data_IF_212403789755
#
_entry.id   IF_212403789755
#
_cell.length_a   1.000
_cell.length_b   1.000
_cell.length_c   1.000
_cell.angle_alpha   90.00
_cell.angle_beta   90.00
_cell.angle_gamma   90.00
#
_symmetry.space_group_name_H-M   'P 1'
#
loop_
_entity.id
_entity.type
_entity.pdbx_description
1 polymer ?
#
# COMPACT_ATOMS: atom_id res chain seq x y z
N UNK A 1 45.73 33.74 -25.98
CA UNK A 1 44.91 34.82 -25.44
C UNK A 1 44.02 35.19 -24.80
N UNK A 2 43.85 34.61 -23.63
CA UNK A 2 42.97 35.40 -22.73
C UNK A 2 42.77 34.02 -21.10
N UNK A 3 43.90 34.54 -20.54
CA UNK A 3 43.97 34.41 -19.03
C UNK A 3 42.49 34.51 -18.20
N UNK A 4 42.05 33.57 -17.36
CA UNK A 4 41.36 34.70 -16.11
C UNK A 4 41.83 33.18 -15.04
N UNK A 5 42.62 33.54 -14.49
CA UNK A 5 42.72 32.51 -13.00
C UNK A 5 42.03 33.20 -11.83
N UNK A 6 41.42 32.18 -11.26
CA UNK A 6 40.84 32.05 -9.65
C UNK A 6 40.71 30.71 -9.03
N UNK A 7 40.65 30.92 -7.76
CA UNK A 7 41.89 30.24 -6.76
C UNK A 7 41.66 29.08 -5.88
N UNK A 8 42.58 28.11 -5.41
CA UNK A 8 43.01 27.18 -4.59
C UNK A 8 42.28 27.92 -2.95
N UNK A 9 42.14 27.19 -2.35
CA UNK A 9 41.85 27.06 -0.70
C UNK A 9 41.13 27.66 -0.05
N UNK A 10 40.46 27.13 0.59
CA UNK A 10 40.25 26.79 2.00
C UNK A 10 39.58 25.49 2.20
N UNK A 11 40.52 25.05 4.02
CA UNK A 11 40.50 24.21 4.12
C UNK A 11 39.56 24.73 5.58
N UNK A 12 38.29 24.17 5.55
CA UNK A 12 37.28 24.52 6.27
C UNK A 12 37.42 23.20 7.72
N UNK A 13 38.05 23.17 8.60
CA UNK A 13 38.27 22.61 9.51
C UNK A 13 37.09 22.26 10.40
N UNK A 14 36.19 21.65 10.45
CA UNK A 14 34.79 20.89 11.07
C UNK A 14 35.61 20.63 12.52
N UNK A 15 34.70 20.63 13.35
CA UNK A 15 35.02 21.08 15.25
C UNK A 15 34.13 19.46 15.33
N UNK A 16 34.93 18.74 16.28
CA UNK A 16 34.31 17.53 16.97
C UNK A 16 33.78 17.74 18.14
N UNK A 17 32.48 17.56 17.62
CA UNK A 17 31.26 18.11 19.10
C UNK A 17 30.76 16.75 19.57
N UNK A 18 31.52 15.73 21.14
CA UNK A 18 31.31 14.87 21.54
C UNK A 18 30.34 15.52 22.70
N UNK A 19 28.89 14.96 22.27
CA UNK A 19 27.74 14.68 22.90
C UNK A 19 27.70 13.73 24.07
N UNK A 20 28.32 14.42 25.31
CA UNK A 20 28.74 13.39 26.24
C UNK A 20 26.61 12.69 26.55
N UNK A 21 26.66 11.43 26.54
CA UNK A 21 25.19 10.85 26.85
C UNK A 21 25.40 10.22 28.34
N UNK A 22 25.01 11.12 29.15
CA UNK A 22 24.12 10.71 30.65
C UNK A 22 23.62 9.07 30.80
N UNK A 23 24.03 7.84 30.78
CA UNK A 23 23.15 7.14 30.98
C UNK A 23 23.00 7.43 32.29
N UNK A 24 21.45 7.37 32.68
CA UNK A 24 21.11 6.87 33.97
C UNK A 24 21.05 5.48 34.00
N UNK A 25 21.76 5.23 35.05
CA UNK A 25 21.42 4.26 35.60
C UNK A 25 20.89 3.76 36.54
N UNK A 26 19.35 3.37 36.62
CA UNK A 26 19.21 2.58 37.57
C UNK A 26 19.34 1.46 37.88
N UNK A 27 20.37 0.87 38.61
CA UNK A 27 20.43 -0.37 39.31
C UNK A 27 19.13 -0.33 40.04
N UNK A 28 18.19 -1.69 39.51
CA UNK A 28 17.04 -1.98 40.74
C UNK A 28 18.03 -3.21 41.91
N UNK A 29 18.09 -2.63 42.68
CA UNK A 29 18.14 -3.49 44.15
C UNK A 29 17.23 -4.55 44.35
N UNK A 30 18.10 -6.12 44.12
CA UNK A 30 17.09 -7.12 44.14
C UNK A 30 17.45 -7.07 45.56
N UNK A 31 16.35 -7.34 46.43
CA UNK A 31 16.55 -8.48 47.49
C UNK A 31 15.45 -9.30 47.59
N UNK A 32 15.92 -10.86 47.95
CA UNK A 32 15.77 -12.23 47.84
C UNK A 32 14.87 -11.77 49.27
N UNK A 33 13.74 -12.63 49.40
CA UNK A 33 13.06 -13.05 50.63
C UNK A 33 11.86 -14.08 50.19
N UNK A 34 12.20 -15.29 50.43
CA UNK A 34 11.13 -16.34 50.75
C UNK A 34 10.17 -16.35 51.32
N UNK A 35 9.26 -16.86 51.14
CA UNK A 35 8.29 -17.59 51.89
C UNK A 35 7.87 -17.37 53.20
N UNK A 36 6.33 -17.45 53.62
CA UNK A 36 5.71 -18.27 54.34
C UNK A 36 4.56 -17.90 54.45
N UNK A 37 3.34 -19.10 54.29
CA UNK A 37 2.14 -18.93 53.93
C UNK A 37 0.93 -18.91 55.21
N UNK A 38 0.26 -17.96 54.98
CA UNK A 38 -1.47 -18.47 55.65
C UNK A 38 -1.54 -18.39 57.19
N UNK A 39 -2.83 -18.30 57.51
CA UNK A 39 -3.75 -17.11 57.92
C UNK A 39 -4.51 -16.91 59.06
N UNK A 40 -5.55 -15.82 59.35
CA UNK A 40 -5.64 -16.12 60.48
C UNK A 40 -7.01 -14.89 60.30
N UNK A 41 -8.94 -15.16 60.90
CA UNK A 41 -9.89 -14.85 61.01
C UNK A 41 -10.42 -13.92 61.52
N UNK A 42 -11.41 -12.91 61.56
CA UNK A 42 -11.78 -11.85 61.82
C UNK A 42 -12.77 -12.10 63.25
N UNK A 43 -12.47 -11.21 64.23
CA UNK A 43 -13.67 -10.97 65.24
C UNK A 43 -14.19 -10.02 65.70
N UNK A 44 -15.24 -9.79 65.68
CA UNK A 44 -16.32 -8.70 66.18
C UNK A 44 -16.61 -8.81 67.78
N UNK A 45 -16.51 -7.84 68.66
CA UNK A 45 -17.43 -7.74 69.35
C UNK A 45 -17.95 -6.39 70.00
N UNK A 46 -19.23 -5.82 70.14
CA UNK A 46 -19.93 -4.62 70.76
C UNK A 46 -19.25 -4.43 72.33
N UNK A 47 -19.69 -3.34 73.09
CA UNK A 47 -20.74 -2.41 73.61
C UNK A 47 -20.18 -1.06 73.95
N UNK A 48 -21.51 -0.41 74.40
CA UNK A 48 -21.09 1.25 74.60
C UNK A 48 -21.00 1.79 76.45
N UNK A 49 -20.59 3.15 76.25
CA UNK A 49 -19.99 3.52 77.59
C UNK A 49 -20.94 4.86 77.30
N UNK A 50 -21.76 4.95 78.39
CA UNK A 50 -22.19 6.06 78.90
C UNK A 50 -21.63 7.03 79.89
N UNK A 51 -21.58 8.46 79.56
CA UNK A 51 -21.43 9.68 80.67
C UNK A 51 -22.28 11.21 80.31
N UNK A 52 -22.43 11.53 81.17
CA UNK A 52 -23.49 12.38 81.14
C UNK A 52 -23.13 14.26 80.53
N UNK A 53 -24.39 14.94 80.12
CA UNK A 53 -24.31 15.78 79.36
C UNK A 53 -24.30 17.19 80.92
N UNK A 54 -23.58 18.25 80.79
CA UNK A 54 -23.36 19.72 81.06
C UNK A 54 -23.82 20.51 79.98
N UNK A 55 -24.56 21.30 80.10
CA UNK A 55 -24.65 22.58 79.25
C UNK A 55 -23.62 23.88 79.75
N UNK A 56 -23.33 24.36 78.36
CA UNK A 56 -22.54 25.06 78.18
C UNK A 56 -22.99 26.31 76.81
N UNK A 57 -23.86 27.67 77.52
CA UNK A 57 -24.53 28.58 76.19
C UNK A 57 -23.51 28.75 75.75
N UNK A 58 -23.65 28.88 74.55
CA UNK A 58 -22.35 29.88 73.43
C UNK A 58 -23.93 30.90 73.02
N UNK A 59 -23.30 31.79 72.91
CA UNK A 59 -24.26 32.93 72.17
C UNK A 59 -24.57 32.81 70.85
N UNK A 60 -25.71 33.32 70.91
CA UNK A 60 -26.33 33.05 69.17
C UNK A 60 -25.78 33.63 68.22
N UNK A 61 -25.29 33.14 66.99
CA UNK A 61 -24.47 32.89 65.64
C UNK A 61 -26.11 33.02 65.00
N UNK A 62 -26.55 34.12 64.17
CA UNK A 62 -27.38 34.38 63.52
C UNK A 62 -26.98 33.26 62.23
N UNK A 63 -27.82 32.38 61.51
CA UNK A 63 -27.41 31.60 60.38
C UNK A 63 -27.84 32.59 59.20
N UNK A 64 -26.49 32.59 58.58
CA UNK A 64 -27.08 33.52 56.84
C UNK A 64 -27.42 32.09 56.52
N UNK A 65 -28.78 32.27 55.33
CA UNK A 65 -29.41 31.48 55.01
C UNK A 65 -28.46 30.85 53.63
N UNK A 66 -28.31 29.58 53.95
CA UNK A 66 -27.80 28.68 53.14
C UNK A 66 -28.38 28.57 51.66
N UNK A 67 -27.90 29.16 50.58
CA UNK A 67 -27.95 28.28 49.20
C UNK A 67 -28.14 27.27 49.50
N UNK A 68 -29.26 26.38 49.16
CA UNK A 68 -29.46 25.16 49.03
C UNK A 68 -28.84 24.75 47.62
N UNK A 69 -28.18 23.99 47.54
CA UNK A 69 -27.28 23.78 46.15
C UNK A 69 -28.01 22.84 46.38
N UNK A 70 -28.65 22.45 45.13
CA UNK A 70 -29.58 21.32 44.70
C UNK A 70 -28.19 19.99 44.98
N UNK A 71 -28.71 18.99 45.06
CA UNK A 71 -28.24 17.41 45.32
C UNK A 71 -27.45 17.16 44.23
N UNK A 72 -26.46 16.96 43.89
CA UNK A 72 -25.66 16.21 42.98
C UNK A 72 -26.83 15.06 42.58
N UNK A 73 -26.97 15.45 41.13
CA UNK A 73 -27.82 14.31 40.88
C UNK A 73 -26.80 13.00 40.57
N UNK A 74 -26.48 11.88 41.71
CA UNK A 74 -26.10 10.43 41.59
C UNK A 74 -26.58 9.44 40.15
N UNK A 75 -27.32 10.21 39.17
CA UNK A 75 -27.16 9.27 38.17
C UNK A 75 -25.92 9.10 37.34
N UNK A 76 -25.33 8.42 36.75
CA UNK A 76 -24.28 8.03 36.28
C UNK A 76 -24.71 8.67 34.66
N UNK A 77 -23.71 9.44 34.04
CA UNK A 77 -24.22 10.08 32.79
C UNK A 77 -24.05 9.26 31.96
N UNK A 78 -24.90 8.80 30.85
CA UNK A 78 -25.73 7.70 30.11
C UNK A 78 -24.67 7.89 28.93
N UNK A 79 -23.53 8.73 28.60
CA UNK A 79 -22.76 8.94 27.57
C UNK A 79 -21.29 8.68 28.33
N UNK A 80 -21.10 8.86 29.37
CA UNK A 80 -20.17 8.24 30.17
C UNK A 80 -20.26 6.56 30.63
N UNK A 81 -21.39 5.93 30.85
CA UNK A 81 -21.28 4.91 30.86
C UNK A 81 -21.18 3.79 29.60
N UNK A 82 -21.40 4.73 28.42
CA UNK A 82 -21.39 4.15 27.01
C UNK A 82 -19.91 4.26 26.58
N UNK A 83 -19.43 5.24 27.18
CA UNK A 83 -17.77 5.52 26.77
C UNK A 83 -16.90 4.64 27.52
N UNK A 84 -17.69 4.01 29.13
CA UNK A 84 -16.67 3.13 29.79
C UNK A 84 -17.28 1.64 29.36
N UNK A 85 -18.64 1.16 28.32
CA UNK A 85 -18.79 -0.11 27.84
C UNK A 85 -18.15 -0.12 26.97
N UNK A 86 -17.85 0.67 25.63
CA UNK A 86 -16.62 0.66 24.80
C UNK A 86 -15.65 0.58 24.92
N UNK A 87 -14.54 1.20 25.83
CA UNK A 87 -13.28 0.66 26.78
C UNK A 87 -13.42 -0.80 26.91
N UNK A 88 -14.49 -1.15 28.17
CA UNK A 88 -14.88 -2.47 28.32
C UNK A 88 -14.95 -3.68 27.44
N UNK A 89 -15.16 -3.59 26.31
CA UNK A 89 -15.61 -3.98 24.91
C UNK A 89 -14.14 -4.44 24.81
N UNK A 90 -13.28 -3.17 24.58
CA UNK A 90 -12.17 -3.19 23.31
C UNK A 90 -11.25 -3.84 24.39
N UNK A 91 -10.83 -3.42 25.76
CA UNK A 91 -10.38 -4.25 26.59
C UNK A 91 -10.31 -5.80 26.56
N UNK A 92 -11.89 -6.00 27.22
CA UNK A 92 -11.89 -7.34 26.81
C UNK A 92 -11.72 -8.61 25.56
N UNK A 93 -11.59 -7.57 24.14
CA UNK A 93 -11.17 -7.79 22.89
C UNK A 93 -9.57 -8.49 23.02
N UNK A 94 -9.17 -7.22 23.85
CA UNK A 94 -7.63 -7.25 23.85
C UNK A 94 -7.35 -8.55 24.36
N UNK A 95 -7.88 -8.63 25.61
CA UNK A 95 -7.70 -10.16 26.25
C UNK A 95 -7.99 -11.27 25.95
N UNK A 96 -8.91 -11.13 25.37
CA UNK A 96 -9.27 -12.46 24.32
C UNK A 96 -8.40 -12.96 23.21
N UNK A 97 -8.00 -11.89 22.39
CA UNK A 97 -6.41 -11.93 21.57
C UNK A 97 -5.57 -12.43 22.38
N UNK A 98 -5.30 -11.95 23.92
CA UNK A 98 -4.06 -12.16 24.45
C UNK A 98 -4.23 -13.52 24.70
N UNK A 99 -4.90 -14.25 25.20
CA UNK A 99 -5.67 -15.21 25.83
C UNK A 99 -5.60 -16.40 24.52
N UNK A 100 -6.06 -16.06 23.42
CA UNK A 100 -5.62 -16.85 22.67
C UNK A 100 -4.77 -17.17 22.07
N UNK A 101 -3.68 -15.86 21.92
CA UNK A 101 -2.26 -15.87 21.73
C UNK A 101 -1.50 -17.01 22.62
N UNK A 102 -2.33 -16.36 23.47
CA UNK A 102 -0.96 -17.48 24.68
C UNK A 102 -1.46 -18.58 24.56
N UNK A 103 -2.69 -19.10 24.46
CA UNK A 103 -3.00 -20.73 24.26
C UNK A 103 -2.63 -20.91 23.24
N UNK A 104 -2.48 -20.47 22.07
CA UNK A 104 -2.25 -20.92 20.67
C UNK A 104 -0.34 -21.10 20.58
N UNK A 105 0.43 -20.66 21.33
CA UNK A 105 1.65 -20.50 21.69
C UNK A 105 2.00 -21.52 22.69
N UNK A 106 1.53 -21.57 23.63
CA UNK A 106 1.33 -22.94 24.70
C UNK A 106 1.38 -23.84 24.09
N UNK A 107 0.43 -24.43 23.06
CA UNK A 107 0.20 -25.28 22.20
C UNK A 107 1.11 -25.56 20.84
N UNK A 108 1.83 -24.68 20.18
CA UNK A 108 3.07 -24.37 19.60
C UNK A 108 3.91 -25.16 20.11
N UNK A 109 4.25 -24.49 21.64
CA UNK A 109 5.48 -24.86 22.11
C UNK A 109 5.17 -26.16 23.19
N UNK A 110 3.97 -26.73 23.04
CA UNK A 110 4.05 -28.73 22.99
C UNK A 110 4.16 -29.40 22.05
N UNK A 111 3.79 -28.62 20.67
CA UNK A 111 3.62 -29.79 19.30
C UNK A 111 5.23 -29.81 19.22
N UNK A 112 6.14 -28.80 20.01
CA UNK A 112 8.12 -28.91 19.72
C UNK A 112 7.95 -28.81 18.20
N UNK A 113 9.33 -29.11 18.07
CA UNK A 113 9.82 -29.01 16.44
C UNK A 113 8.89 -30.33 15.87
N UNK A 114 8.34 -30.01 14.77
CA UNK A 114 7.70 -31.03 14.27
C UNK A 114 8.98 -31.99 13.35
N UNK A 115 8.69 -33.22 13.33
CA UNK A 115 9.92 -34.24 12.95
C UNK A 115 10.01 -33.99 11.44
N UNK A 116 11.26 -34.20 11.19
CA UNK A 116 11.92 -34.40 9.70
C UNK A 116 10.99 -34.52 8.21
N UNK A 117 10.14 -35.91 9.04
CA UNK A 117 9.51 -36.27 8.14
C UNK A 117 8.11 -35.79 7.90
N UNK A 118 7.72 -34.64 8.70
CA UNK A 118 6.40 -34.00 8.81
C UNK A 118 6.57 -32.47 8.24
N UNK A 119 7.88 -32.15 8.34
CA UNK A 119 8.74 -30.84 7.50
C UNK A 119 8.81 -31.58 6.42
N UNK A 120 9.29 -32.54 5.71
CA UNK A 120 9.25 -33.01 4.07
C UNK A 120 8.05 -33.05 3.49
N UNK A 121 7.06 -33.38 4.81
CA UNK A 121 5.78 -33.59 3.73
C UNK A 121 4.96 -32.85 3.53
N UNK A 122 5.43 -31.53 4.80
CA UNK A 122 4.77 -30.02 4.60
C UNK A 122 5.48 -29.77 3.20
N UNK A 123 6.76 -29.24 3.23
CA UNK A 123 7.53 -28.65 1.99
C UNK A 123 6.94 -29.17 0.55
N UNK A 124 7.16 -30.70 0.58
CA UNK A 124 6.35 -31.93 -0.61
C UNK A 124 5.22 -30.84 -1.26
N UNK A 125 4.46 -30.51 0.04
CA UNK A 125 2.76 -30.45 -0.58
C UNK A 125 3.22 -28.49 -0.71
N UNK A 126 3.77 -27.68 -0.52
CA UNK A 126 4.06 -26.07 -0.56
C UNK A 126 4.64 -26.02 -1.82
N UNK A 127 5.21 -27.20 -2.46
CA UNK A 127 5.99 -27.47 -3.57
C UNK A 127 5.27 -27.44 -4.72
N UNK A 128 4.09 -28.84 -4.45
CA UNK A 128 3.03 -29.03 -5.50
C UNK A 128 1.80 -28.02 -4.92
N UNK A 129 1.88 -27.47 -4.21
CA UNK A 129 0.81 -26.58 -4.19
C UNK A 129 1.35 -25.17 -5.00
N UNK A 130 2.55 -24.52 -4.94
CA UNK A 130 3.00 -23.83 -5.89
C UNK A 130 3.48 -23.88 -7.29
N UNK A 131 3.65 -25.21 -7.40
CA UNK A 131 3.52 -25.92 -8.60
C UNK A 131 2.25 -25.85 -9.48
N UNK A 132 1.10 -26.13 -8.79
CA UNK A 132 -0.25 -25.82 -9.29
C UNK A 132 -0.95 -24.71 -9.37
N UNK A 133 -0.11 -24.06 -8.33
CA UNK A 133 -0.38 -22.03 -8.41
C UNK A 133 0.22 -21.45 -9.94
N UNK A 134 1.42 -22.29 -10.06
CA UNK A 134 2.23 -21.34 -11.25
C UNK A 134 1.73 -22.31 -12.69
N UNK A 135 1.15 -23.27 -12.41
CA UNK A 135 0.23 -23.70 -13.79
C UNK A 135 -0.68 -23.57 -13.58
N UNK A 136 -1.48 -22.47 -12.98
CA UNK A 136 -3.05 -22.21 -13.01
C UNK A 136 -2.85 -20.40 -13.69
N UNK A 137 -1.57 -19.79 -12.99
CA UNK A 137 -1.13 -18.51 -13.27
C UNK A 137 -0.67 -18.48 -14.81
N UNK A 138 0.15 -19.20 -15.25
CA UNK A 138 0.35 -19.81 -16.73
C UNK A 138 -0.54 -19.78 -17.53
N UNK A 139 -1.73 -20.79 -17.00
CA UNK A 139 -2.94 -20.89 -17.88
C UNK A 139 -3.71 -19.81 -17.93
N UNK A 140 -3.79 -18.86 -17.35
CA UNK A 140 -4.68 -17.73 -16.98
C UNK A 140 -3.90 -16.76 -17.88
N UNK A 141 -2.69 -16.88 -17.91
CA UNK A 141 -1.98 -15.88 -18.98
C UNK A 141 -1.76 -16.12 -20.49
N UNK A 142 -2.02 -17.65 -20.92
CA UNK A 142 -2.35 -18.20 -22.50
C UNK A 142 -3.93 -17.90 -22.70
N UNK A 143 -4.53 -18.01 -21.26
CA UNK A 143 -6.33 -17.32 -22.03
C UNK A 143 -6.46 -16.18 -22.38
N UNK A 144 -5.69 -15.21 -21.25
CA UNK A 144 -5.57 -13.97 -21.79
C UNK A 144 -5.08 -13.29 -23.58
N UNK A 145 -3.99 -13.98 -23.85
CA UNK A 145 -3.54 -13.87 -24.93
C UNK A 145 -4.03 -14.43 -26.05
N UNK A 146 -4.63 -15.54 -25.86
CA UNK A 146 -5.79 -16.14 -26.72
C UNK A 146 -6.96 -15.61 -26.71
N UNK A 147 -7.60 -14.26 -25.85
CA UNK A 147 -8.66 -13.87 -25.87
C UNK A 147 -8.23 -12.87 -26.47
N UNK A 148 -6.93 -12.23 -26.55
CA UNK A 148 -6.37 -10.83 -27.36
C UNK A 148 -6.49 -11.30 -28.15
N UNK A 149 -5.72 -12.62 -29.25
CA UNK A 149 -6.27 -12.60 -30.66
C UNK A 149 -7.44 -13.22 -31.00
N UNK A 150 -8.26 -14.03 -30.29
CA UNK A 150 -9.85 -13.52 -30.86
C UNK A 150 -9.94 -12.29 -30.78
N UNK A 151 -10.13 -11.56 -29.91
CA UNK A 151 -10.53 -9.79 -30.30
C UNK A 151 -9.89 -9.02 -31.62
N UNK A 152 -8.78 -9.78 -31.78
CA UNK A 152 -7.86 -9.18 -32.58
C UNK A 152 -8.25 -9.93 -34.23
N UNK A 153 -8.85 -11.10 -33.99
CA UNK A 153 -9.33 -12.28 -34.83
C UNK A 153 -10.71 -11.94 -35.46
N UNK A 154 -11.62 -11.07 -34.58
CA UNK A 154 -13.14 -10.98 -35.06
C UNK A 154 -12.87 -9.87 -35.49
N UNK A 155 -12.78 -9.92 -36.91
CA UNK A 155 -13.00 -8.62 -37.99
C UNK A 155 -14.53 -8.17 -37.76
N UNK A 156 -15.01 -6.71 -37.84
CA UNK A 156 -15.95 -6.00 -37.21
C UNK A 156 -17.05 -6.89 -38.17
N UNK A 157 -18.00 -7.87 -38.44
CA UNK A 157 -19.16 -8.18 -39.39
C UNK A 157 -19.33 -6.66 -40.13
N UNK A 158 -19.59 -6.36 -41.04
CA UNK A 158 -19.70 -5.40 -42.16
C UNK A 158 -21.83 -5.53 -42.28
N UNK A 159 -21.96 -5.33 -41.40
CA UNK A 159 -23.69 -5.10 -41.56
C UNK A 159 -24.29 -3.53 -40.90
N UNK A 160 -23.80 -2.55 -41.30
CA UNK A 160 -24.24 -1.38 -41.23
C UNK A 160 -23.59 -0.03 -41.27
N UNK A 161 -23.12 0.20 -42.24
CA UNK A 161 -23.27 1.83 -42.90
C UNK A 161 -23.20 1.88 -44.20
N UNK A 162 -24.29 2.37 -45.17
CA UNK A 162 -24.47 2.13 -46.61
C UNK A 162 -24.60 3.78 -46.84
N UNK A 163 -23.34 4.55 -46.57
CA UNK A 163 -23.47 5.53 -47.10
C UNK A 163 -22.04 5.07 -48.17
N UNK A 164 -22.52 5.00 -49.93
CA UNK A 164 -21.43 4.82 -50.74
C UNK A 164 -20.85 5.83 -51.05
N UNK A 165 -19.50 5.93 -50.61
CA UNK A 165 -18.70 6.78 -51.24
C UNK A 165 -18.33 5.87 -52.58
N UNK A 166 -17.94 6.63 -54.02
CA UNK A 166 -17.79 5.81 -55.21
C UNK A 166 -15.95 5.59 -55.01
N UNK A 167 -15.96 3.73 -54.90
CA UNK A 167 -14.78 3.21 -54.88
C UNK A 167 -14.58 3.76 -56.35
N UNK A 168 -13.39 4.51 -56.59
CA UNK A 168 -13.47 4.88 -58.38
C UNK A 168 -12.32 2.96 -59.00
N UNK A 169 -12.82 2.58 -59.79
CA UNK A 169 -12.72 1.36 -60.13
C UNK A 169 -11.46 1.59 -60.85
N UNK A 170 -10.91 0.92 -59.75
CA UNK A 170 -8.96 0.57 -60.41
C UNK A 170 -8.91 0.17 -61.03
N UNK A 171 -8.81 0.42 -62.64
CA UNK A 171 -7.99 -0.35 -63.78
C UNK A 171 -7.02 -1.62 -63.74
N UNK A 172 -7.08 -3.15 -64.22
CA UNK A 172 -6.25 -3.74 -64.05
C UNK A 172 -4.40 -3.75 -63.88
N UNK A 173 -4.57 -2.15 -65.03
CA UNK A 173 -3.09 -1.37 -64.99
C UNK A 173 -2.87 -0.92 -63.87
N UNK A 174 -3.70 -0.72 -63.04
CA UNK A 174 -3.48 0.32 -61.98
C UNK A 174 -3.12 -0.44 -60.59
N UNK A 175 -3.70 -1.95 -60.62
CA UNK A 175 -3.76 -3.08 -59.60
C UNK A 175 -1.89 -3.53 -60.25
N UNK A 176 -1.22 -3.96 -61.66
CA UNK A 176 -0.16 -4.22 -61.41
C UNK A 176 0.96 -3.08 -61.24
N UNK A 177 0.25 -2.07 -61.38
CA UNK A 177 1.45 -0.85 -61.25
C UNK A 177 1.56 -0.79 -59.31
N UNK A 178 0.37 -0.82 -58.48
CA UNK A 178 0.51 -1.20 -57.47
C UNK A 178 1.55 -2.66 -57.02
N UNK A 179 1.03 -3.73 -57.23
CA UNK A 179 2.22 -4.79 -56.80
C UNK A 179 3.54 -4.98 -57.35
N UNK A 180 3.72 -4.09 -58.60
CA UNK A 180 5.13 -4.05 -59.03
C UNK A 180 5.90 -2.87 -58.06
N UNK A 181 5.13 -1.81 -57.65
CA UNK A 181 5.76 -0.77 -56.46
C UNK A 181 6.00 -1.84 -55.37
N UNK A 182 4.79 -2.67 -55.03
CA UNK A 182 5.32 -2.90 -53.69
C UNK A 182 6.28 -4.10 -53.27
N UNK A 183 5.94 -4.73 -54.49
CA UNK A 183 7.39 -5.65 -54.57
C UNK A 183 8.52 -4.64 -55.15
N UNK A 184 8.79 -3.60 -55.74
CA UNK A 184 10.41 -3.06 -55.87
C UNK A 184 10.50 -1.80 -54.58
N UNK A 185 9.25 -1.80 -53.61
CA UNK A 185 9.57 -1.50 -52.08
C UNK A 185 10.28 -2.22 -51.59
N UNK A 186 9.63 -3.86 -51.40
CA UNK A 186 10.50 -4.71 -50.63
C UNK A 186 11.93 -5.25 -51.24
N UNK A 187 11.91 -5.05 -52.57
CA UNK A 187 13.56 -5.42 -53.02
C UNK A 187 14.12 -4.13 -52.52
N UNK A 188 13.66 -2.65 -52.03
CA UNK A 188 14.90 -1.63 -51.89
C UNK A 188 14.95 -2.16 -50.37
N UNK A 189 13.97 -1.75 -50.07
CA UNK A 189 14.19 -2.53 -48.39
C UNK A 189 15.51 -3.59 -48.12
N UNK A 190 14.95 -4.92 -48.52
CA UNK A 190 16.31 -6.37 -49.13
C UNK A 190 17.69 -5.42 -49.22
N UNK A 191 17.51 -4.70 -50.24
CA UNK A 191 19.60 -4.47 -51.05
C UNK A 191 19.43 -3.09 -49.51
N UNK A 192 18.54 -2.28 -48.97
CA UNK A 192 19.41 -1.55 -47.87
C UNK A 192 19.53 -2.41 -46.92
N UNK A 193 19.17 -3.54 -46.17
CA UNK A 193 19.04 -4.24 -45.33
C UNK A 193 20.92 -4.93 -45.79
N UNK A 194 21.08 -5.63 -46.85
CA UNK A 194 21.98 -6.18 -47.49
C UNK A 194 23.33 -4.92 -47.55
N UNK A 195 22.91 -3.50 -47.90
CA UNK A 195 24.00 -2.67 -47.41
C UNK A 195 24.77 -2.41 -46.55
N UNK A 196 23.30 -2.58 -45.20
CA UNK A 196 23.72 -1.91 -43.68
C UNK A 196 24.52 -3.03 -43.33
N UNK A 197 24.47 -4.67 -44.07
CA UNK A 197 25.44 -5.55 -43.59
C UNK A 197 26.55 -5.13 -44.00
N UNK A 198 26.46 -5.11 -45.60
CA UNK A 198 28.03 -5.00 -45.70
C UNK A 198 28.72 -3.63 -45.21
N UNK A 199 28.26 -2.80 -44.75
CA UNK A 199 28.58 -1.01 -43.94
C UNK A 199 29.34 -1.97 -42.78
N UNK A 200 28.42 -2.81 -41.82
CA UNK A 200 29.41 -3.41 -40.78
C UNK A 200 30.10 -4.65 -40.81
N UNK A 201 30.05 -4.89 -41.88
CA UNK A 201 30.87 -5.97 -42.08
C UNK A 201 32.25 -5.38 -42.70
N UNK A 202 32.40 -4.09 -43.30
CA UNK A 202 33.50 -4.06 -43.53
C UNK A 202 34.39 -2.92 -42.60
N UNK A 203 33.56 -2.47 -41.56
CA UNK A 203 34.30 -1.71 -40.26
C UNK A 203 34.76 -2.98 -39.57
N UNK A 204 34.16 -4.36 -39.44
CA UNK A 204 34.60 -5.55 -38.86
C UNK A 204 36.06 -5.87 -39.49
N UNK A 205 35.90 -5.54 -41.01
CA UNK A 205 37.02 -6.01 -41.97
C UNK A 205 38.32 -5.38 -41.58
N UNK A 206 38.10 -3.92 -41.97
CA UNK A 206 38.69 -3.12 -41.45
C UNK A 206 39.59 -3.33 -40.10
N UNK A 207 38.51 -3.32 -39.17
CA UNK A 207 39.20 -3.74 -37.66
C UNK A 207 40.45 -4.70 -37.74
N UNK A 208 39.97 -5.83 -38.40
CA UNK A 208 40.53 -6.67 -38.70
C UNK A 208 42.23 -6.42 -39.31
N UNK A 209 42.21 -5.25 -40.72
CA UNK A 209 43.12 -5.43 -41.46
C UNK A 209 43.90 -3.86 -40.74
N UNK A 210 43.70 -3.49 -39.73
CA UNK A 210 44.21 -2.43 -38.86
C UNK A 210 45.03 -3.28 -37.35
N UNK A 211 44.36 -4.15 -37.03
CA UNK A 211 44.89 -4.95 -35.97
C UNK A 211 45.74 -5.74 -36.39
N UNK A 212 46.49 -5.98 -37.62
CA UNK A 212 47.42 -6.71 -38.03
C UNK A 212 49.04 -6.14 -37.56
N UNK A 213 49.17 -6.99 -36.16
CA UNK A 213 50.21 -6.33 -35.95
C UNK A 213 51.68 -6.41 -36.91
N UNK A 214 52.01 -6.38 -37.18
CA UNK A 214 53.75 -6.05 -37.74
C UNK A 214 54.42 -7.06 -37.40
N UNK A 215 54.73 -7.60 -37.68
CA UNK A 215 55.40 -9.29 -37.42
C UNK A 215 56.75 -9.07 -38.07
N UNK A 216 57.22 -8.22 -38.93
CA UNK A 216 58.63 -7.96 -39.20
C UNK A 216 59.17 -6.90 -38.35
N UNK A 217 58.59 -6.88 -37.00
CA UNK A 217 59.43 -5.97 -35.57
C UNK A 217 58.83 -6.98 -34.53
N UNK A 218 58.77 -8.23 -34.91
CA UNK A 218 59.64 -9.56 -33.62
C UNK A 218 60.71 -9.70 -33.69
N UNK A 219 61.57 -9.33 -32.37
CA UNK A 219 62.95 -9.96 -32.50
C UNK A 219 62.88 -11.50 -32.18
N UNK A 220 62.38 -12.22 -32.77
CA UNK A 220 62.13 -13.54 -32.91
C UNK A 220 62.48 -14.12 -33.40
N UNK A 221 64.31 -14.03 -33.57
CA UNK A 221 65.14 -15.22 -33.81
C UNK A 221 65.75 -15.08 -32.44
N UNK A 222 65.11 -17.05 -32.95
CA UNK A 222 65.86 -17.62 -31.51
C UNK A 222 66.67 -18.49 -32.00
N UNK A 223 68.26 -17.92 -32.12
CA UNK A 223 69.44 -18.74 -32.01
C UNK A 223 69.57 -19.15 -30.53
N UNK A 224 68.72 -20.54 -30.72
CA UNK A 224 69.13 -21.67 -29.63
C UNK A 224 70.23 -22.45 -29.77
N UNK A 225 71.67 -22.05 -29.81
CA UNK A 225 72.98 -22.79 -30.15
C UNK A 225 73.10 -24.17 -29.02
N UNK A 226 72.09 -24.84 -28.01
CA UNK A 226 72.23 -26.17 -27.10
C UNK A 226 70.85 -26.43 -26.87
N UNK A 227 70.65 -27.41 -27.06
CA UNK A 227 69.45 -28.72 -26.88
C UNK A 227 68.23 -28.26 -25.55
N UNK A 228 69.05 -27.88 -24.46
CA UNK A 228 68.49 -27.32 -23.49
C UNK A 228 67.61 -25.73 -23.93
N UNK A 229 68.22 -24.74 -24.20
CA UNK A 229 67.99 -23.87 -24.79
C UNK A 229 66.88 -23.63 -25.35
N UNK A 230 66.75 -24.79 -26.40
CA UNK A 230 65.41 -24.93 -27.33
C UNK A 230 64.54 -25.76 -26.85
N UNK A 231 64.29 -26.41 -25.86
CA UNK A 231 63.66 -27.28 -25.19
C UNK A 231 63.11 -25.66 -23.98
N UNK A 232 63.43 -25.37 -23.15
CA UNK A 232 63.20 -24.09 -22.31
C UNK A 232 62.03 -23.37 -23.34
N UNK A 233 62.39 -22.91 -24.46
CA UNK A 233 61.22 -21.83 -25.33
C UNK A 233 60.36 -22.60 -26.24
N UNK A 234 60.55 -23.53 -26.73
CA UNK A 234 59.15 -24.73 -26.78
C UNK A 234 58.46 -25.30 -25.89
N UNK A 235 58.60 -24.85 -24.42
CA UNK A 235 57.90 -25.19 -23.39
C UNK A 235 57.07 -24.19 -23.16
N UNK A 236 55.85 -23.62 -24.35
CA UNK A 236 54.48 -22.86 -23.60
C UNK A 236 54.53 -23.19 -22.17
N UNK A 237 54.92 -22.58 -21.38
CA UNK A 237 54.64 -22.29 -19.35
C UNK A 237 53.20 -22.28 -19.66
N UNK A 238 52.04 -22.71 -19.29
CA UNK A 238 50.69 -23.14 -18.81
C UNK A 238 50.58 -21.70 -17.42
N UNK A 239 51.79 -20.64 -17.34
CA UNK A 239 51.91 -20.02 -16.33
C UNK A 239 51.48 -18.44 -17.04
N UNK A 240 50.48 -18.00 -17.23
CA UNK A 240 49.82 -16.81 -16.73
C UNK A 240 50.31 -16.62 -15.77
N UNK A 241 50.64 -15.17 -15.94
CA UNK A 241 51.15 -14.46 -15.04
C UNK A 241 51.00 -14.60 -13.81
N UNK A 242 51.66 -15.26 -12.92
CA UNK A 242 51.01 -15.22 -11.42
C UNK A 242 50.41 -13.92 -11.01
N UNK A 243 49.32 -13.90 -11.06
CA UNK A 243 48.30 -12.67 -10.14
C UNK A 243 49.22 -12.25 -9.04
N UNK A 244 49.52 -11.42 -8.48
CA UNK A 244 50.28 -10.68 -7.63
C UNK A 244 49.48 -10.47 -6.51
N UNK A 245 48.30 -10.20 -6.94
CA UNK A 245 47.43 -9.51 -6.20
C UNK A 245 45.76 -10.21 -6.43
N UNK A 246 45.45 -11.08 -6.25
CA UNK A 246 44.05 -11.49 -6.52
C UNK A 246 43.21 -11.09 -5.43
N UNK A 247 43.66 -10.93 -3.97
CA UNK A 247 42.53 -9.77 -3.34
C UNK A 247 42.06 -8.65 -4.02
N UNK A 248 43.01 -7.79 -4.86
CA UNK A 248 42.31 -6.70 -5.15
C UNK A 248 40.89 -6.43 -6.63
N UNK A 249 41.39 -7.96 -7.45
CA UNK A 249 40.80 -8.44 -8.18
C UNK A 249 38.95 -8.59 -7.73
N UNK A 250 39.28 -9.53 -6.73
CA UNK A 250 37.85 -9.86 -5.93
C UNK A 250 37.51 -8.80 -5.35
N UNK A 251 37.79 -7.38 -4.58
CA UNK A 251 37.24 -6.57 -4.26
C UNK A 251 37.04 -6.06 -5.12
N UNK A 252 37.77 -5.62 -6.22
CA UNK A 252 36.93 -4.95 -7.59
C UNK A 252 35.39 -5.74 -8.26
N UNK A 253 35.80 -7.34 -8.47
CA UNK A 253 34.73 -7.91 -8.84
C UNK A 253 33.69 -8.00 -7.63
N UNK A 254 33.59 -8.24 -6.57
CA UNK A 254 32.82 -7.77 -5.34
C UNK A 254 32.22 -5.79 -5.52
N UNK A 255 32.89 -5.09 -5.56
CA UNK A 255 32.47 -3.92 -5.63
C UNK A 255 31.44 -3.71 -6.79
N UNK A 256 31.78 -4.40 -8.11
CA UNK A 256 30.61 -3.89 -9.14
C UNK A 256 29.65 -4.69 -8.91
N UNK A 257 29.36 -6.19 -8.37
CA UNK A 257 28.55 -6.84 -7.88
C UNK A 257 27.72 -6.12 -6.70
N UNK A 258 28.79 -5.65 -5.68
CA UNK A 258 27.61 -5.10 -4.59
C UNK A 258 26.83 -3.87 -5.03
N UNK A 259 27.30 -2.77 -6.23
CA UNK A 259 26.75 -2.15 -6.40
C UNK A 259 25.64 -2.29 -7.69
N UNK A 260 26.00 -3.56 -8.25
CA UNK A 260 24.51 -3.77 -9.07
C UNK A 260 23.51 -4.47 -8.72
N UNK A 261 24.11 -4.95 -7.37
CA UNK A 261 22.52 -5.69 -6.70
C UNK A 261 22.26 -4.83 -6.10
N UNK A 262 23.13 -3.97 -5.13
CA UNK A 262 22.14 -2.80 -4.30
C UNK A 262 21.35 -1.98 -5.34
N UNK A 263 21.85 -1.20 -6.72
CA UNK A 263 21.19 -0.48 -7.25
C UNK A 263 19.48 -1.26 -7.72
N UNK A 264 19.67 -2.36 -8.05
CA UNK A 264 18.87 -3.56 -8.29
C UNK A 264 17.81 -4.05 -7.36
N UNK A 265 18.04 -3.62 -6.40
CA UNK A 265 17.72 -4.40 -4.52
C UNK A 265 16.88 -2.77 -4.65
N UNK A 266 17.66 -1.75 -4.89
CA UNK A 266 16.86 -0.52 -4.39
C UNK A 266 16.03 -0.24 -5.11
N UNK A 267 16.35 0.27 -6.98
CA UNK A 267 15.45 0.01 -7.83
C UNK A 267 14.15 -0.69 -7.56
N UNK A 268 14.23 -2.07 -7.14
CA UNK A 268 13.31 -2.82 -6.67
C UNK A 268 11.93 -2.52 -5.76
N UNK A 269 12.94 -1.93 -4.47
CA UNK A 269 12.61 -1.66 -3.40
C UNK A 269 11.43 -0.11 -3.10
N UNK A 270 12.07 0.59 -4.07
CA UNK A 270 11.63 1.93 -4.54
C UNK A 270 10.78 1.91 -5.11
N UNK A 271 10.76 1.03 -6.30
CA UNK A 271 9.51 0.98 -7.28
C UNK A 271 8.29 -0.24 -6.50
N UNK A 272 8.46 -0.63 -5.81
CA UNK A 272 7.23 -1.03 -4.92
C UNK A 272 7.23 -0.34 -3.89
N UNK A 273 7.97 0.32 -3.05
CA UNK A 273 7.08 1.24 -2.19
C UNK A 273 6.27 2.50 -2.82
N UNK A 274 7.21 3.10 -3.93
CA UNK A 274 5.63 4.11 -4.84
C UNK A 274 5.02 3.48 -5.20
N UNK A 275 4.85 2.07 -5.53
CA UNK A 275 3.27 1.32 -5.72
C UNK A 275 2.26 1.81 -4.69
N UNK A 276 3.06 1.00 -3.69
CA UNK A 276 2.05 1.28 -2.14
C UNK A 276 1.95 2.55 -1.82
N UNK A 277 2.85 3.45 -2.04
CA UNK A 277 1.97 5.02 -1.44
C UNK A 277 1.40 5.81 -2.78
N UNK A 278 1.80 5.13 -4.00
CA UNK A 278 0.49 5.89 -4.62
C UNK A 278 -0.95 5.72 -4.78
N UNK A 279 -0.75 3.64 -4.32
CA UNK A 279 -2.34 3.09 -3.80
C UNK A 279 -2.55 3.65 -2.46
N UNK A 280 -1.90 4.04 -1.64
CA UNK A 280 -2.55 4.45 -0.76
C UNK A 280 -2.90 6.18 -0.69
N UNK A 281 -2.09 6.98 -1.35
CA UNK A 281 -2.38 7.80 -1.83
C UNK A 281 -4.05 8.35 -2.79
N UNK A 282 -4.01 7.47 -3.75
CA UNK A 282 -5.37 7.04 -4.51
C UNK A 282 -6.82 6.70 -3.55
N UNK A 283 -6.37 5.67 -2.53
CA UNK A 283 -7.35 5.63 -1.57
C UNK A 283 -7.90 6.76 -0.81
N UNK A 284 -6.94 8.00 -0.44
CA UNK A 284 -6.53 9.17 0.41
C UNK A 284 -7.83 9.76 -0.83
N UNK A 285 -7.63 9.91 -1.83
CA UNK A 285 -8.01 10.99 -3.07
C UNK A 285 -9.56 10.37 -3.45
N UNK A 286 -9.83 9.16 -3.14
CA UNK A 286 -11.22 8.83 -3.56
C UNK A 286 -11.91 9.07 -2.52
N UNK A 287 -11.18 9.18 -1.03
CA UNK A 287 -11.84 9.12 0.50
C UNK A 287 -12.13 10.65 0.67
N UNK A 288 -11.56 11.53 -0.02
CA UNK A 288 -10.91 13.16 0.40
C UNK A 288 -12.57 13.82 -0.54
N UNK A 289 -12.55 12.60 -2.06
CA UNK A 289 -13.46 12.84 -3.14
C UNK A 289 -14.89 12.73 -2.59
N UNK A 290 -14.79 11.64 -1.91
CA UNK A 290 -16.26 11.09 -1.14
C UNK A 290 -16.90 12.07 0.18
N UNK A 291 -16.17 12.20 0.38
CA UNK A 291 -16.32 13.82 1.55
C UNK A 291 -16.59 15.10 0.84
N UNK A 292 -15.68 15.53 -0.08
CA UNK A 292 -16.33 16.54 -1.23
C UNK A 292 -17.83 16.02 -1.48
N UNK A 293 -18.17 15.15 -1.97
CA UNK A 293 -19.17 14.62 -2.41
C UNK A 293 -20.71 14.71 -1.35
N UNK A 294 -20.22 14.40 0.02
CA UNK A 294 -21.17 14.22 1.07
C UNK A 294 -21.18 15.89 1.64
N UNK A 295 -20.13 16.97 1.23
CA UNK A 295 -21.12 18.18 1.82
C UNK A 295 -21.49 18.97 0.84
N UNK A 296 -21.02 18.72 -0.64
CA UNK A 296 -21.65 19.34 -1.72
C UNK A 296 -23.43 18.50 -1.29
N UNK A 297 -23.63 17.45 -1.21
CA UNK A 297 -25.04 16.46 -0.66
C UNK A 297 -25.90 17.25 0.07
N UNK A 298 -24.74 17.25 1.79
CA UNK A 298 -25.55 18.10 2.71
C UNK A 298 -25.36 19.59 2.65
N UNK A 299 -24.96 20.46 1.60
CA UNK A 299 -25.52 21.62 1.20
C UNK A 299 -27.03 21.72 0.73
N UNK A 300 -26.39 21.04 -0.36
CA UNK A 300 -27.82 21.02 -1.61
C UNK A 300 -29.25 20.58 -0.12
N UNK A 301 -29.30 19.34 0.98
CA UNK A 301 -29.92 19.61 1.70
C UNK A 301 -30.49 21.07 2.49
N UNK A 302 -29.15 21.21 2.69
CA UNK A 302 -29.65 22.85 3.47
C UNK A 302 -30.59 24.08 2.23
N UNK A 303 -30.46 23.73 1.33
CA UNK A 303 -30.69 25.24 0.40
C UNK A 303 -32.44 24.57 0.05
N UNK A 304 -32.79 23.08 -0.32
CA UNK A 304 -33.67 22.62 -0.01
C UNK A 304 -34.75 22.96 0.92
N UNK A 305 -33.72 22.27 1.97
CA UNK A 305 -35.51 23.06 3.39
C UNK A 305 -35.18 24.36 3.53
N UNK A 306 -34.50 25.41 3.29
CA UNK A 306 -34.18 26.87 3.32
C UNK A 306 -35.70 27.15 2.38
N UNK A 307 -35.20 26.99 1.12
CA UNK A 307 -36.52 27.20 0.37
C UNK A 307 -38.03 26.74 0.86
N UNK A 308 -38.03 25.35 1.44
CA UNK A 308 -39.27 24.75 2.20
C UNK A 308 -39.68 26.07 3.35
N UNK A 309 -38.72 25.92 4.21
CA UNK A 309 -39.08 27.25 5.31
C UNK A 309 -38.92 28.51 4.45
N UNK A 310 -38.70 29.44 4.40
CA UNK A 310 -39.43 30.10 2.78
C UNK A 310 -40.82 29.74 2.34
N UNK A 311 -41.10 29.23 1.63
CA UNK A 311 -42.42 29.31 1.33
C UNK A 311 -43.60 28.94 2.39
N UNK A 312 -43.48 27.74 3.43
CA UNK A 312 -44.24 27.65 4.40
C UNK A 312 -44.33 28.35 5.87
N UNK A 313 -43.41 29.18 6.15
CA UNK A 313 -43.33 30.38 6.91
C UNK A 313 -44.25 31.39 6.94
N UNK A 314 -44.34 31.93 5.71
CA UNK A 314 -45.71 32.73 5.65
C UNK A 314 -47.13 32.20 5.75
N UNK A 315 -47.50 31.36 5.72
CA UNK A 315 -48.44 30.17 5.11
C UNK A 315 -49.03 29.70 7.14
N UNK A 316 -48.01 29.76 7.64
CA UNK A 316 -48.02 29.42 8.70
C UNK A 316 -48.82 30.25 9.96
N UNK A 317 -48.07 31.68 9.31
CA UNK A 317 -47.70 33.08 10.69
C UNK A 317 -49.63 33.64 9.90
N UNK A 318 -50.10 32.88 9.38
CA UNK A 318 -51.72 33.72 8.40
C UNK A 318 -52.15 32.70 9.26
N UNK A 319 -52.08 31.27 9.03
CA UNK A 319 -53.19 30.14 9.83
C UNK A 319 -53.00 30.37 11.32
N UNK A 320 -51.67 30.29 11.73
CA UNK A 320 -51.70 30.78 13.73
C UNK A 320 -51.00 31.98 14.16
N UNK A 321 -51.88 33.62 14.09
CA UNK A 321 -50.79 34.34 14.83
C UNK A 321 -50.59 34.20 16.36
N UNK A 322 -49.35 34.17 16.72
CA UNK A 322 -48.96 34.99 17.82
C UNK A 322 -47.90 33.76 18.18
N UNK A 323 -47.60 32.61 17.48
CA UNK A 323 -46.29 31.86 17.82
C UNK A 323 -45.20 32.70 18.03
N UNK A 324 -44.22 32.10 18.89
CA UNK A 324 -42.55 32.25 18.86
C UNK A 324 -42.12 31.93 17.58
N UNK A 325 -40.51 31.97 16.74
CA UNK A 325 -40.34 31.70 15.88
C UNK A 325 -39.78 30.77 16.07
N UNK A 326 -39.01 29.77 17.08
CA UNK A 326 -38.92 28.60 17.18
C UNK A 326 -39.84 27.48 17.02
N UNK A 327 -41.37 27.76 17.63
CA UNK A 327 -42.16 27.08 17.30
C UNK A 327 -42.78 27.24 16.20
N UNK A 328 -42.45 27.91 15.66
CA UNK A 328 -42.55 27.51 14.05
C UNK A 328 -42.17 26.82 13.32
N UNK A 329 -40.42 27.03 13.81
CA UNK A 329 -39.57 26.43 13.03
C UNK A 329 -39.54 24.84 13.08
N UNK A 330 -40.29 24.62 14.66
CA UNK A 330 -40.26 23.38 15.53
C UNK A 330 -41.30 22.37 14.28
N UNK A 331 -42.68 23.39 14.16
CA UNK A 331 -44.01 23.00 13.19
C UNK A 331 -42.99 22.47 11.96
N UNK A 332 -42.43 23.43 11.09
CA UNK A 332 -42.01 23.65 10.04
C UNK A 332 -41.11 22.18 9.97
N UNK A 333 -40.18 22.31 10.84
CA UNK A 333 -39.99 20.79 10.55
C UNK A 333 -40.00 20.03 10.94
N UNK A 334 -41.81 19.48 11.70
CA UNK A 334 -42.62 18.55 11.66
C UNK A 334 -43.08 18.12 10.02
N UNK A 335 -43.66 19.19 9.61
CA UNK A 335 -43.76 19.39 8.03
C UNK A 335 -43.22 18.85 6.92
N UNK A 336 -41.90 19.16 7.18
CA UNK A 336 -40.36 19.09 6.41
C UNK A 336 -40.24 17.14 6.47
N UNK A 337 -39.86 16.74 7.64
CA UNK A 337 -39.83 15.01 7.46
C UNK A 337 -40.69 14.15 6.97
N UNK A 338 -42.08 14.92 6.43
CA UNK A 338 -43.33 14.37 5.74
C UNK A 338 -43.30 14.96 4.40
N UNK A 339 -42.66 15.96 4.42
CA UNK A 339 -42.72 16.33 2.79
C UNK A 339 -42.22 15.30 1.73
N UNK A 340 -43.05 15.52 0.56
CA UNK A 340 -42.47 14.92 -0.69
C UNK A 340 -40.92 15.49 -1.20
N UNK A 341 -40.78 16.80 -0.45
CA UNK A 341 -40.05 17.62 -1.03
C UNK A 341 -38.59 17.15 -0.13
N UNK A 342 -38.70 16.79 0.75
CA UNK A 342 -37.38 15.95 1.08
C UNK A 342 -36.89 15.06 0.86
N UNK A 343 -35.76 15.26 -0.10
CA UNK A 343 -35.01 14.16 -0.56
C UNK A 343 -34.64 12.76 -0.14
N UNK A 344 -34.40 13.01 0.88
CA UNK A 344 -34.13 11.95 2.07
C UNK A 344 -35.19 11.23 2.27
N UNK A 345 -36.92 11.55 2.30
CA UNK A 345 -37.77 10.61 1.71
C UNK A 345 -37.92 9.88 0.27
N UNK A 346 -37.88 10.57 -1.01
CA UNK A 346 -37.31 9.59 -1.70
C UNK A 346 -36.15 8.43 -2.06
N UNK A 347 -35.41 9.32 -1.43
CA UNK A 347 -34.15 7.82 -1.45
C UNK A 347 -34.48 6.42 -0.56
N UNK A 348 -35.25 6.92 1.05
CA UNK A 348 -35.69 5.90 1.88
C UNK A 348 -37.01 5.12 0.70
N UNK A 349 -37.96 5.33 0.23
CA UNK A 349 -39.07 4.89 -0.62
C UNK A 349 -38.47 4.10 -2.18
N UNK A 350 -37.25 4.23 -2.72
CA UNK A 350 -36.61 3.90 -3.76
C UNK A 350 -35.96 2.54 -2.93
N UNK A 351 -35.12 2.65 -1.94
CA UNK A 351 -34.38 1.23 -1.00
C UNK A 351 -34.99 0.32 -0.55
N UNK A 352 -36.77 0.98 0.09
CA UNK A 352 -37.72 -0.03 -0.02
C UNK A 352 -38.12 -0.46 -0.91
N UNK A 353 -38.85 0.41 -2.27
CA UNK A 353 -38.63 -0.49 -3.43
C UNK A 353 -37.70 -1.36 -3.84
N UNK A 354 -36.78 -0.94 -3.95
CA UNK A 354 -34.97 -2.26 -4.47
C UNK A 354 -35.41 -3.54 -3.71
N UNK A 355 -35.56 -3.26 -2.37
CA UNK A 355 -35.10 -4.39 -1.21
C UNK A 355 -36.26 -5.00 -1.18
N UNK A 356 -37.86 -4.64 -1.45
CA UNK A 356 -39.35 -5.48 -1.97
C UNK A 356 -38.92 -6.45 -3.03
N UNK A 357 -38.27 -5.25 -4.15
CA UNK A 357 -38.12 -5.90 -5.32
C UNK A 357 -37.14 -7.45 -5.57
N UNK A 358 -36.09 -7.06 -4.68
CA UNK A 358 -35.05 -8.13 -4.58
C UNK A 358 -35.85 -9.06 -3.83
N UNK A 359 -36.25 -8.92 -2.86
CA UNK A 359 -37.05 -9.96 -1.46
C UNK A 359 -37.90 -10.95 -2.54
N UNK A 360 -38.93 -10.18 -3.78
CA UNK A 360 -39.44 -10.75 -4.39
C UNK A 360 -39.29 -11.91 -5.49
N UNK A 361 -37.94 -11.23 -5.67
CA UNK A 361 -36.92 -11.93 -6.95
C UNK A 361 -36.24 -13.37 -6.28
N UNK A 362 -35.98 -13.04 -4.86
CA UNK A 362 -35.70 -13.70 -3.78
C UNK A 362 -36.76 -15.35 -3.97
N UNK A 363 -38.03 -14.58 -3.30
CA UNK A 363 -38.89 -16.09 -3.28
C UNK A 363 -39.65 -16.39 -4.47
N UNK A 364 -39.63 -15.34 -5.65
CA UNK A 364 -40.12 -16.58 -6.88
C UNK A 364 -39.03 -17.13 -7.73
N UNK A 365 -37.81 -17.01 -6.75
CA UNK A 365 -36.18 -17.47 -8.07
C UNK A 365 -36.24 -18.80 -7.26
N UNK A 366 -36.68 -19.31 -6.16
CA UNK A 366 -37.03 -20.42 -6.01
C UNK A 366 -37.69 -21.26 -5.91
N UNK A 367 -39.26 -20.70 -6.87
CA UNK A 367 -39.62 -22.13 -7.53
C UNK A 367 -39.56 -22.58 -9.00
N UNK A 368 -38.47 -22.20 -9.42
CA UNK A 368 -37.96 -22.30 -10.78
C UNK A 368 -36.63 -23.60 -10.75
N UNK A 369 -36.58 -24.62 -10.04
CA UNK A 369 -36.11 -25.71 -10.09
C UNK A 369 -37.20 -27.07 -9.98
#
# INVERSE_FOLDING_TARGET
MLLAHLPEGVTASFPNLNKSVKKKNCLSRISLAEDHHQPHIPTNQKSPIYLPTYRRRRRGFKPRHRKTTMPKKMGVNSKAEEARARKATTEAERKDREAREREERYWREAEGNKSRAAKKREEESQKRAEATARRAEARRLAELEEKELEKSMKKPDKKADRVSIPVPKVTEAELRRQREEEQAALQKKADESKKRQSRTAAEEEYERMVLVTNTNREDSIIEARTVEDAIAQMTVADSLPVDRHPERRLKASFKVRFFFLFFFFFSFFFLRFYALFFKLYFELWKFVANLKRLETSLEFLRIVRIAFEEAELPKLKEEKPGLTHNQYKDMIWKLWKKSPDNPLNQVWFWFNFIGNCLEMILKFGFVAE
#
